data_IF_989335930045
#
_entry.id   IF_989335930045
#
_cell.length_a   1.000
_cell.length_b   1.000
_cell.length_c   1.000
_cell.angle_alpha   90.00
_cell.angle_beta   90.00
_cell.angle_gamma   90.00
#
_symmetry.space_group_name_H-M   'P 1'
#
loop_
_entity.id
_entity.type
_entity.pdbx_description
1 polymer ?
#
# COMPACT_ATOMS: atom_id res chain seq x y z
N UNK A 1 10.58 -15.09 -16.87
CA UNK A 1 10.10 -14.91 -15.61
C UNK A 1 9.15 -13.62 -15.46
N UNK A 2 8.34 -13.94 -14.62
CA UNK A 2 7.00 -13.22 -15.17
C UNK A 2 7.18 -12.14 -13.63
N UNK A 3 6.82 -10.85 -14.30
CA UNK A 3 7.21 -9.78 -13.19
C UNK A 3 5.78 -8.98 -13.67
N UNK A 4 5.16 -8.57 -12.22
CA UNK A 4 3.74 -7.72 -12.35
C UNK A 4 3.80 -6.93 -12.91
N UNK A 5 3.38 -5.61 -13.84
CA UNK A 5 3.18 -4.66 -14.01
C UNK A 5 2.37 -3.54 -13.55
N UNK A 6 1.35 -4.46 -12.00
CA UNK A 6 0.56 -3.74 -11.59
C UNK A 6 1.01 -2.58 -10.74
N UNK A 7 0.37 -1.34 -10.89
CA UNK A 7 0.40 -0.11 -10.30
C UNK A 7 0.24 -0.07 -8.54
N UNK A 8 1.05 0.62 -8.02
CA UNK A 8 1.01 0.72 -6.38
C UNK A 8 1.36 2.03 -6.20
N UNK A 9 0.59 1.87 -5.02
CA UNK A 9 0.73 3.05 -4.62
C UNK A 9 1.13 3.30 -3.19
N UNK A 10 2.46 3.82 -2.87
CA UNK A 10 2.93 3.92 -1.39
C UNK A 10 2.55 5.44 -0.87
N UNK A 11 2.51 4.98 0.39
CA UNK A 11 1.93 6.18 1.34
C UNK A 11 3.14 6.05 2.41
N UNK A 12 3.72 7.09 2.61
CA UNK A 12 4.22 6.89 4.09
C UNK A 12 5.13 8.36 4.12
N UNK A 13 4.77 9.03 5.32
CA UNK A 13 5.43 10.05 5.56
C UNK A 13 6.54 10.46 5.72
N UNK A 14 7.11 9.58 5.91
CA UNK A 14 9.02 9.12 6.18
C UNK A 14 9.63 8.99 4.73
N UNK A 15 10.33 10.33 4.36
CA UNK A 15 10.93 10.23 2.79
C UNK A 15 11.70 8.65 2.62
N UNK A 16 12.81 8.42 4.17
CA UNK A 16 13.47 7.12 3.28
C UNK A 16 12.65 6.02 3.55
N UNK A 17 11.64 5.90 4.48
CA UNK A 17 10.98 4.44 4.25
C UNK A 17 10.34 4.54 3.03
N UNK A 18 9.65 5.92 2.94
CA UNK A 18 8.97 5.76 1.28
C UNK A 18 9.83 5.30 0.23
N UNK A 19 10.81 6.03 0.22
CA UNK A 19 12.35 5.48 -0.95
C UNK A 19 12.61 4.39 -1.02
N UNK A 20 12.39 3.59 0.44
CA UNK A 20 12.70 2.03 0.47
C UNK A 20 11.77 1.26 -0.29
N UNK A 21 10.41 1.48 0.02
CA UNK A 21 9.30 0.82 0.16
C UNK A 21 9.06 0.26 -1.64
N UNK A 22 9.56 1.88 -2.12
CA UNK A 22 8.90 2.18 -3.67
C UNK A 22 10.54 1.46 -4.38
N UNK A 23 11.45 1.85 -4.06
CA UNK A 23 12.51 0.42 -4.78
C UNK A 23 12.13 -0.89 -4.47
N UNK A 24 11.95 -1.68 -3.32
CA UNK A 24 11.29 -2.73 -2.93
C UNK A 24 10.36 -2.99 -4.08
N UNK A 25 8.95 -2.89 -4.32
CA UNK A 25 8.25 -3.08 -4.89
C UNK A 25 8.65 -2.49 -6.94
N UNK A 26 9.58 -1.45 -6.95
CA UNK A 26 9.80 -0.96 -8.80
C UNK A 26 10.87 -2.12 -8.84
N UNK A 27 11.60 -2.61 -7.88
CA UNK A 27 13.04 -3.73 -8.07
C UNK A 27 12.29 -5.12 -8.79
N UNK A 28 10.72 -5.40 -7.91
CA UNK A 28 10.30 -6.45 -8.05
C UNK A 28 9.36 -6.26 -9.70
N UNK A 29 9.09 -5.46 -10.38
CA UNK A 29 8.33 -5.31 -11.74
C UNK A 29 7.41 -4.57 -11.46
N UNK A 30 7.09 -3.75 -10.09
CA UNK A 30 5.87 -3.03 -9.70
C UNK A 30 6.41 -1.60 -10.61
N UNK A 31 4.90 -1.09 -11.15
CA UNK A 31 5.20 0.51 -11.55
C UNK A 31 4.66 0.59 -10.15
N UNK A 32 5.58 2.24 -9.53
CA UNK A 32 5.44 2.72 -8.71
C UNK A 32 4.88 4.84 -8.02
N UNK A 33 3.47 5.06 -7.70
CA UNK A 33 3.10 5.95 -7.28
C UNK A 33 3.40 6.74 -5.76
N UNK A 34 3.86 7.52 -5.69
CA UNK A 34 4.34 7.63 -3.91
C UNK A 34 3.42 8.98 -3.73
N UNK A 35 2.89 8.86 -2.06
CA UNK A 35 2.41 10.11 -1.52
C UNK A 35 3.01 10.16 0.04
N UNK A 36 3.20 11.38 0.61
CA UNK A 36 3.36 11.59 1.44
C UNK A 36 1.98 11.90 2.48
N UNK A 37 1.16 11.37 2.29
CA UNK A 37 0.06 11.50 3.63
C UNK A 37 -1.37 10.92 2.61
N UNK A 38 -2.51 10.79 3.78
CA UNK A 38 -3.41 10.34 2.95
C UNK A 38 -4.14 11.20 1.33
N UNK A 39 -4.57 12.65 1.90
CA UNK A 39 -5.01 13.26 0.68
C UNK A 39 -4.31 13.09 -0.23
N UNK A 40 -3.12 13.25 -0.39
CA UNK A 40 -2.21 13.23 -1.81
C UNK A 40 -2.16 11.59 -2.56
N UNK A 41 -2.95 10.50 -1.40
CA UNK A 41 -2.47 8.91 -2.29
C UNK A 41 -4.36 9.11 -2.52
N UNK A 42 -5.12 9.57 -1.71
CA UNK A 42 -7.08 9.49 -2.31
C UNK A 42 -6.67 10.22 -3.83
N UNK A 43 -6.13 11.32 -3.71
CA UNK A 43 -5.91 12.26 -5.17
C UNK A 43 -5.64 10.84 -6.19
N UNK A 44 -4.43 10.40 -6.15
CA UNK A 44 -4.19 9.43 -6.79
C UNK A 44 -4.95 8.28 -7.41
N UNK A 45 -5.49 7.88 -6.35
CA UNK A 45 -6.50 6.77 -6.69
C UNK A 45 -7.81 7.12 -7.35
N UNK A 46 -8.19 8.63 -7.47
CA UNK A 46 -8.87 9.20 -8.06
C UNK A 46 -8.68 9.47 -9.85
N UNK A 47 -6.95 10.05 -9.66
CA UNK A 47 -6.93 10.08 -11.30
C UNK A 47 -6.38 8.92 -12.01
N UNK A 48 -5.92 7.68 -11.32
CA UNK A 48 -5.67 6.43 -11.69
C UNK A 48 -6.51 5.40 -11.65
N UNK A 49 -7.13 4.64 -12.86
CA UNK A 49 -8.25 3.98 -12.83
C UNK A 49 -7.69 2.64 -12.44
N UNK A 50 -6.11 1.95 -12.91
CA UNK A 50 -5.32 1.36 -12.77
C UNK A 50 -4.64 0.71 -11.61
N UNK A 51 -5.01 1.09 -10.48
CA UNK A 51 -3.94 1.34 -9.54
C UNK A 51 -4.58 -0.33 -9.03
N UNK A 52 -3.82 -0.95 -8.18
CA UNK A 52 -4.12 -2.59 -7.77
C UNK A 52 -3.82 -2.64 -6.71
N UNK A 53 -2.84 -2.06 -6.03
CA UNK A 53 -2.42 -2.30 -4.81
C UNK A 53 -1.68 -0.70 -3.98
N UNK A 54 -2.79 -0.40 -2.46
CA UNK A 54 -2.32 0.05 -1.81
C UNK A 54 -1.22 -0.13 -0.50
N UNK A 55 -0.14 0.48 -0.27
CA UNK A 55 0.77 -0.23 0.59
C UNK A 55 0.97 0.98 1.38
N UNK A 56 0.18 1.12 2.26
CA UNK A 56 0.74 2.11 3.54
C UNK A 56 0.80 2.45 5.07
N UNK A 57 1.85 3.36 5.61
CA UNK A 57 1.80 3.31 6.85
C UNK A 57 0.61 3.14 7.92
N UNK A 58 0.48 2.98 8.58
CA UNK A 58 -1.09 2.81 9.48
C UNK A 58 -0.78 4.48 10.24
N UNK A 59 0.19 4.74 11.11
CA UNK A 59 0.48 6.16 11.70
C UNK A 59 0.97 6.98 10.69
N UNK A 60 0.16 8.15 10.42
CA UNK A 60 0.91 9.41 9.45
C UNK A 60 0.44 10.52 9.79
N UNK A 61 0.92 11.57 10.05
CA UNK A 61 0.64 13.33 10.64
C UNK A 61 -0.13 13.56 9.11
N UNK A 62 -1.44 14.21 9.73
CA UNK A 62 -2.24 14.86 8.73
C UNK A 62 -3.17 14.39 9.19
N UNK A 63 -4.34 14.96 8.73
CA UNK A 63 -5.66 14.78 8.70
C UNK A 63 -6.73 13.81 8.71
N UNK A 64 -5.85 12.60 8.09
CA UNK A 64 -6.82 11.12 8.03
C UNK A 64 -5.17 10.67 8.23
N UNK A 65 -5.76 9.03 9.01
CA UNK A 65 -4.25 8.54 9.48
C UNK A 65 -4.54 7.19 8.34
N UNK A 66 -3.35 6.51 7.97
CA UNK A 66 -3.34 5.43 7.01
C UNK A 66 -4.17 4.14 7.48
N UNK A 67 -4.47 4.24 8.57
CA UNK A 67 -5.72 3.20 8.98
C UNK A 67 -7.08 3.50 8.30
N UNK A 68 -7.13 4.71 8.37
CA UNK A 68 -8.48 5.40 7.67
C UNK A 68 -8.49 5.54 6.11
N UNK A 69 -7.38 5.66 5.92
CA UNK A 69 -7.30 5.63 4.13
C UNK A 69 -7.82 4.05 3.82
N UNK A 70 -6.67 2.81 4.75
CA UNK A 70 -7.05 1.76 4.00
C UNK A 70 -8.81 1.38 3.80
N UNK A 71 -9.62 1.71 4.71
CA UNK A 71 -10.41 1.80 5.17
C UNK A 71 -11.22 2.39 4.18
N UNK A 72 -11.34 3.97 3.40
CA UNK A 72 -11.68 4.23 2.78
C UNK A 72 -11.38 3.99 1.24
N UNK A 73 -9.93 3.37 0.93
CA UNK A 73 -9.70 2.70 -0.40
C UNK A 73 -10.25 1.29 -0.29
N UNK A 74 -10.48 1.07 0.55
CA UNK A 74 -11.01 -1.07 0.46
C UNK A 74 -12.49 -0.24 0.43
N UNK A 75 -13.64 0.35 0.61
CA UNK A 75 -14.83 0.68 0.83
C UNK A 75 -14.76 1.31 -0.58
N UNK A 76 -13.86 2.12 -1.18
CA UNK A 76 -14.34 2.60 -2.68
C UNK A 76 -13.61 2.37 -3.91
N UNK A 77 -12.61 1.02 -3.54
CA UNK A 77 -11.85 0.63 -4.74
C UNK A 77 -11.85 -0.83 -4.62
N UNK A 78 -12.93 -1.62 -4.32
CA UNK A 78 -13.19 -2.73 -3.64
C UNK A 78 -11.79 -3.80 -4.49
N UNK A 79 -11.61 -3.62 -5.27
CA UNK A 79 -10.57 -4.63 -6.09
C UNK A 79 -9.09 -4.43 -6.07
N UNK A 80 -8.95 -3.38 -5.48
CA UNK A 80 -7.49 -2.67 -4.76
C UNK A 80 -7.18 -3.94 -3.25
N UNK A 81 -6.01 -4.64 -3.24
CA UNK A 81 -5.22 -4.91 -2.02
C UNK A 81 -4.56 -3.62 -1.44
N UNK A 82 -5.08 -4.31 -0.37
CA UNK A 82 -4.23 -3.80 0.89
C UNK A 82 -2.99 -3.81 1.99
N UNK A 83 -2.20 -3.27 2.07
CA UNK A 83 -0.79 -3.92 2.50
C UNK A 83 -1.09 -2.39 3.50
N UNK A 84 -0.64 -3.01 4.93
CA UNK A 84 -0.42 -1.91 5.75
C UNK A 84 0.66 -2.59 6.68
N UNK A 85 1.27 -1.40 7.11
CA UNK A 85 2.51 -1.32 8.18
C UNK A 85 2.47 -0.27 9.27
N UNK A 86 3.33 -1.20 10.27
CA UNK A 86 3.11 0.31 11.34
C UNK A 86 4.80 -0.25 12.34
N UNK A 87 5.14 0.56 12.66
CA UNK A 87 6.23 0.03 14.13
C UNK A 87 5.49 0.30 15.04
N UNK A 88 3.87 0.56 15.29
CA UNK A 88 3.53 0.27 16.71
C UNK A 88 2.68 -1.21 16.38
N UNK A 89 1.55 -1.32 17.42
CA UNK A 89 0.97 -2.50 17.44
C UNK A 89 0.10 -2.18 16.35
N UNK A 90 -0.70 -3.59 16.15
CA UNK A 90 -1.56 -4.05 14.53
C UNK A 90 -2.87 -2.76 14.91
N UNK A 91 -3.22 -1.96 14.18
CA UNK A 91 -4.87 -1.61 14.26
C UNK A 91 -6.12 -3.16 15.09
N UNK A 92 -6.84 -2.42 15.39
CA UNK A 92 -7.72 -3.13 15.89
C UNK A 92 -8.74 -4.09 14.94
N UNK A 93 -9.19 -2.74 13.82
CA UNK A 93 -9.85 -3.46 13.12
C UNK A 93 -9.31 -2.85 11.94
N UNK A 94 -9.05 -4.07 10.75
CA UNK A 94 -8.13 -4.01 9.53
C UNK A 94 -9.33 -4.11 7.97
N UNK A 95 -9.30 -3.54 6.89
CA UNK A 95 -10.24 -3.52 5.96
C UNK A 95 -10.46 -5.29 6.04
N UNK A 96 -11.32 -5.65 5.11
CA UNK A 96 -11.09 -7.35 4.87
C UNK A 96 -10.73 -7.54 3.39
N UNK A 97 -9.92 -8.58 3.87
CA UNK A 97 -8.78 -8.91 2.86
C UNK A 97 -7.40 -8.11 3.14
N UNK A 98 -7.52 -6.92 3.56
CA UNK A 98 -6.32 -6.06 3.76
C UNK A 98 -5.19 -7.08 4.65
N UNK A 99 -4.01 -6.92 4.65
CA UNK A 99 -3.07 -7.64 5.05
C UNK A 99 -1.63 -6.73 6.35
N UNK A 100 -1.15 -7.08 6.80
CA UNK A 100 -0.52 -6.29 7.68
C UNK A 100 0.88 -6.91 8.72
N UNK A 101 2.05 -5.69 8.36
CA UNK A 101 3.39 -6.27 8.08
C UNK A 101 4.06 -5.16 9.55
N UNK A 102 4.16 -5.78 10.99
CA UNK A 102 4.87 -5.24 11.33
C UNK A 102 6.08 -4.64 11.27
N UNK A 103 6.70 -3.14 11.18
CA UNK A 103 8.22 -2.87 11.07
C UNK A 103 9.02 -2.98 11.98
N UNK A 104 10.10 -3.61 11.90
CA UNK A 104 10.74 -3.57 10.30
C UNK A 104 9.87 -5.34 9.50
N UNK A 105 9.92 -5.05 8.23
CA UNK A 105 9.00 -6.03 7.63
C UNK A 105 9.71 -6.95 6.95
N UNK A 106 9.55 -8.16 6.83
CA UNK A 106 10.43 -8.57 5.78
C UNK A 106 9.78 -8.42 4.16
N UNK A 107 11.11 -7.85 3.26
CA UNK A 107 10.23 -7.94 2.15
C UNK A 107 9.81 -8.95 1.25
N UNK A 108 10.31 -10.02 1.46
CA UNK A 108 9.79 -11.21 0.80
C UNK A 108 8.40 -11.88 0.81
N UNK A 109 8.03 -11.78 2.38
CA UNK A 109 6.64 -11.37 3.09
C UNK A 109 5.78 -10.62 2.35
N UNK A 110 5.92 -9.57 2.07
CA UNK A 110 5.11 -8.53 1.21
C UNK A 110 5.09 -8.37 0.21
N UNK A 111 6.27 -8.98 -0.57
CA UNK A 111 6.24 -8.92 -2.07
C UNK A 111 5.15 -9.87 -2.30
N UNK A 112 5.31 -10.87 -1.46
CA UNK A 112 4.28 -12.26 -1.62
C UNK A 112 2.98 -12.16 -1.40
N UNK A 113 2.42 -11.56 -0.56
CA UNK A 113 1.03 -10.82 -0.28
C UNK A 113 0.41 -9.93 -1.50
N UNK A 114 1.73 -8.91 -1.80
CA UNK A 114 1.15 -8.05 -2.88
C UNK A 114 1.18 -8.51 -4.43
N UNK A 115 1.95 -10.05 -4.65
CA UNK A 115 1.59 -10.83 -5.97
C UNK A 115 0.47 -11.46 -5.57
N UNK A 116 -0.19 -12.39 -4.50
CA UNK A 116 -1.22 -12.97 -4.25
C UNK A 116 -2.48 -11.83 -4.31
N UNK A 117 -2.52 -10.87 -4.18
CA UNK A 117 -3.40 -9.47 -4.51
C UNK A 117 -3.41 -9.38 -5.68
N UNK A 118 -2.60 -8.89 -6.73
CA UNK A 118 -1.66 -8.48 -7.69
C UNK A 118 -2.76 -9.30 -8.97
N UNK A 119 -1.97 -10.24 -8.90
CA UNK A 119 -2.09 -11.46 -9.87
C UNK A 119 -3.58 -12.30 -9.94
N UNK A 120 -3.88 -12.51 -9.08
CA UNK A 120 -5.08 -13.27 -8.56
C UNK A 120 -6.45 -12.28 -9.24
N UNK A 121 -6.00 -10.97 -9.34
CA UNK A 121 -7.39 -10.21 -10.11
C UNK A 121 -6.98 -9.64 -11.39
N UNK A 122 -6.34 -10.46 -12.19
CA UNK A 122 -6.25 -10.60 -13.53
C UNK A 122 -7.75 -11.04 -14.13
#
# INVERSE_FOLDING_TARGET
MFKSHALVVIVDDDVFERMGASYMFSDAGYRVLEAENADEALQLFEDNADIRLLFTDVNMAGSMSGSDLAHQVARRWPEVGVIMTSGRPRPEALPLGAKFHAKPYEPTNVLQHAREMTILRQ
#
